data_IF_172243388319
#
_entry.id   IF_172243388319
#
_cell.length_a   1.000
_cell.length_b   1.000
_cell.length_c   1.000
_cell.angle_alpha   90.00
_cell.angle_beta   90.00
_cell.angle_gamma   90.00
#
_symmetry.space_group_name_H-M   'P 1'
#
loop_
_entity.id
_entity.type
_entity.pdbx_description
1 polymer ?
#
# COMPACT_ATOMS: atom_id res chain seq x y z
N UNK A 1 5.09 -27.56 -8.73
CA UNK A 1 3.76 -26.41 -7.30
C UNK A 1 4.56 -25.22 -6.90
N UNK A 2 5.69 -25.31 -6.03
CA UNK A 2 6.02 -24.94 -5.19
C UNK A 2 6.34 -23.61 -6.53
N UNK A 3 6.99 -23.60 -6.75
CA UNK A 3 7.50 -22.23 -7.91
C UNK A 3 6.71 -21.68 -7.94
N UNK A 4 5.66 -21.76 -8.57
CA UNK A 4 4.51 -20.92 -8.83
C UNK A 4 3.86 -19.76 -7.74
N UNK A 5 3.95 -20.41 -6.37
CA UNK A 5 3.38 -19.63 -5.52
C UNK A 5 4.53 -18.37 -5.02
N UNK A 6 5.88 -19.16 -4.93
CA UNK A 6 6.82 -18.08 -4.81
C UNK A 6 6.62 -16.73 -6.10
N UNK A 7 6.38 -17.24 -7.54
CA UNK A 7 6.58 -16.10 -8.05
C UNK A 7 5.56 -15.38 -7.99
N UNK A 8 3.96 -15.48 -7.22
CA UNK A 8 2.92 -14.71 -7.08
C UNK A 8 3.47 -13.91 -6.12
N UNK A 9 3.92 -14.10 -5.09
CA UNK A 9 4.55 -13.38 -3.58
C UNK A 9 5.76 -12.12 -4.02
N UNK A 10 6.68 -12.93 -5.23
CA UNK A 10 7.81 -11.84 -5.62
C UNK A 10 6.64 -10.86 -6.27
N UNK A 11 6.35 -11.30 -7.65
CA UNK A 11 5.47 -10.12 -7.84
C UNK A 11 4.13 -8.73 -7.25
N UNK A 12 3.61 -9.70 -6.42
CA UNK A 12 2.94 -8.83 -5.22
C UNK A 12 3.83 -7.91 -4.36
N UNK A 13 4.79 -9.00 -3.97
CA UNK A 13 5.65 -7.85 -3.46
C UNK A 13 6.43 -6.59 -4.04
N UNK A 14 6.83 -6.84 -5.27
CA UNK A 14 7.19 -5.68 -6.34
C UNK A 14 6.40 -4.58 -6.23
N UNK A 15 5.10 -5.22 -6.33
CA UNK A 15 3.90 -3.85 -6.67
C UNK A 15 3.34 -3.77 -5.35
N UNK A 16 3.84 -4.10 -4.56
CA UNK A 16 3.88 -3.16 -2.79
C UNK A 16 4.83 -2.16 -2.71
N UNK A 17 6.44 -2.48 -2.99
CA UNK A 17 7.62 -1.79 -3.02
C UNK A 17 6.94 -0.80 -4.41
N UNK A 18 6.56 -0.93 -5.38
CA UNK A 18 6.31 -0.10 -6.31
C UNK A 18 5.83 1.11 -6.32
N UNK A 19 4.85 0.85 -5.07
CA UNK A 19 4.10 2.58 -4.26
C UNK A 19 5.00 3.69 -4.11
N UNK A 20 6.10 3.37 -3.43
CA UNK A 20 7.47 4.45 -3.11
C UNK A 20 7.93 5.05 -4.55
N UNK A 21 7.63 4.48 -5.87
CA UNK A 21 7.69 5.03 -7.31
C UNK A 21 6.36 6.44 -7.15
N UNK A 22 4.99 5.84 -6.71
CA UNK A 22 4.20 6.75 -6.75
C UNK A 22 4.53 7.83 -5.70
N UNK A 23 4.71 7.68 -4.57
CA UNK A 23 5.07 8.78 -3.49
C UNK A 23 6.12 10.12 -3.57
N UNK A 24 7.30 9.05 -4.41
CA UNK A 24 8.00 10.50 -5.08
C UNK A 24 7.64 11.33 -5.96
N UNK A 25 7.42 10.75 -7.13
CA UNK A 25 6.29 11.71 -7.81
C UNK A 25 5.35 12.35 -7.74
N UNK A 26 4.48 12.20 -6.65
CA UNK A 26 3.74 13.07 -6.13
C UNK A 26 4.25 13.97 -5.17
N UNK A 27 4.86 12.81 -4.11
CA UNK A 27 5.28 14.01 -2.50
C UNK A 27 6.11 15.28 -2.84
N UNK A 28 6.64 15.44 -3.97
CA UNK A 28 7.53 17.13 -4.11
C UNK A 28 5.72 18.17 -3.67
N UNK A 29 4.79 17.47 -3.62
CA UNK A 29 3.36 18.50 -4.47
C UNK A 29 3.04 18.32 -2.70
N UNK A 30 3.39 17.28 -1.68
CA UNK A 30 2.53 16.92 -0.84
C UNK A 30 2.79 17.63 0.49
N UNK A 31 2.28 18.58 1.56
CA UNK A 31 2.41 18.87 2.66
C UNK A 31 3.65 18.42 3.25
N UNK A 32 4.35 18.80 4.10
CA UNK A 32 5.68 18.15 5.41
C UNK A 32 4.93 17.31 6.20
N UNK A 33 3.58 17.56 6.73
CA UNK A 33 2.42 16.04 7.48
C UNK A 33 1.26 16.59 6.87
N UNK A 34 1.10 15.06 6.47
CA UNK A 34 0.09 14.18 5.85
C UNK A 34 -1.26 13.93 5.91
N UNK A 35 -2.51 14.49 6.26
CA UNK A 35 -3.58 13.60 6.60
C UNK A 35 -3.47 12.55 6.08
N UNK A 36 -4.44 11.66 7.27
CA UNK A 36 -4.50 10.23 7.19
C UNK A 36 -5.58 9.42 8.09
N UNK A 37 -6.63 10.23 8.98
CA UNK A 37 -7.34 9.86 9.42
C UNK A 37 -7.95 11.39 9.94
N UNK A 38 -9.54 11.00 10.00
CA UNK A 38 -10.02 11.95 9.75
C UNK A 38 -11.73 11.54 10.89
N UNK A 39 -12.40 12.17 11.67
CA UNK A 39 -13.21 12.07 12.36
C UNK A 39 -14.43 12.38 11.84
N UNK A 40 -15.52 11.47 12.40
CA UNK A 40 -16.89 12.03 11.87
C UNK A 40 -17.48 12.75 11.26
N UNK A 41 -17.15 13.96 11.73
CA UNK A 41 -17.39 15.60 11.46
C UNK A 41 -16.35 15.64 10.09
N UNK A 42 -15.50 14.70 9.35
CA UNK A 42 -14.39 15.28 8.51
C UNK A 42 -13.41 16.07 8.96
N UNK A 43 -13.36 16.73 9.97
CA UNK A 43 -11.32 16.77 10.42
C UNK A 43 -10.91 16.16 10.71
N UNK A 44 -9.60 16.30 10.32
CA UNK A 44 -8.33 16.03 10.19
C UNK A 44 -7.95 15.99 11.58
N UNK A 45 -7.89 14.55 12.27
CA UNK A 45 -7.23 14.20 13.87
C UNK A 45 -6.38 13.37 13.56
N UNK A 46 -5.67 12.69 12.83
CA UNK A 46 -4.49 12.03 12.44
C UNK A 46 -3.64 12.04 11.39
N UNK A 47 -1.96 12.59 11.41
CA UNK A 47 -1.12 12.78 10.39
C UNK A 47 -0.29 12.07 10.50
N UNK A 48 0.68 12.08 9.66
CA UNK A 48 1.95 11.36 9.25
C UNK A 48 3.12 12.26 8.55
N UNK A 49 3.97 12.02 9.17
CA UNK A 49 5.14 13.21 8.10
C UNK A 49 5.14 12.67 6.79
N UNK A 50 5.55 13.29 5.70
CA UNK A 50 5.75 13.21 4.48
C UNK A 50 6.80 11.83 4.24
N UNK A 51 7.73 11.92 4.80
CA UNK A 51 9.30 10.56 4.77
C UNK A 51 8.63 9.31 5.44
N UNK A 52 7.52 9.30 6.57
CA UNK A 52 6.96 8.15 6.89
C UNK A 52 6.21 7.71 6.19
N UNK A 53 5.07 8.42 5.28
CA UNK A 53 4.34 8.29 4.22
C UNK A 53 5.37 7.52 2.97
N UNK A 54 6.16 8.15 2.34
CA UNK A 54 6.70 7.89 1.29
C UNK A 54 7.33 7.12 1.49
N UNK A 55 8.23 6.37 2.62
CA UNK A 55 9.15 5.29 2.74
C UNK A 55 8.44 3.88 3.74
N UNK A 56 8.03 4.64 4.63
CA UNK A 56 7.39 3.68 6.09
C UNK A 56 6.42 2.74 5.49
N UNK A 57 4.67 3.67 4.72
CA UNK A 57 4.08 3.28 3.95
C UNK A 57 4.26 1.82 2.99
N UNK A 58 4.81 2.05 2.13
CA UNK A 58 5.65 0.70 1.21
C UNK A 58 6.06 -0.26 2.01
N UNK A 59 6.71 -0.13 2.94
CA UNK A 59 6.94 -1.66 3.74
C UNK A 59 5.79 -2.00 4.15
N UNK A 60 5.29 -1.27 4.61
CA UNK A 60 3.78 -1.39 5.78
C UNK A 60 2.84 -3.02 4.78
N UNK A 61 3.04 -1.90 3.78
CA UNK A 61 1.86 -2.48 2.79
C UNK A 61 2.56 -4.34 2.17
N UNK A 62 4.22 -3.98 2.14
CA UNK A 62 4.70 -5.21 1.98
C UNK A 62 4.67 -6.44 3.36
N UNK A 63 4.78 -5.85 4.67
CA UNK A 63 4.82 -6.61 5.78
C UNK A 63 2.83 -7.34 5.70
N UNK A 64 1.75 -6.88 5.20
CA UNK A 64 0.55 -6.95 4.81
C UNK A 64 0.34 -7.38 3.73
N UNK A 65 1.25 -7.68 2.70
CA UNK A 65 1.04 -8.50 1.73
C UNK A 65 1.68 -10.32 2.10
N UNK A 66 2.56 -9.85 2.73
CA UNK A 66 2.95 -11.22 3.69
C UNK A 66 1.77 -12.39 4.82
N UNK A 67 1.44 -11.22 5.61
CA UNK A 67 0.61 -11.93 5.89
C UNK A 67 -0.84 -12.18 5.41
N UNK A 68 -1.54 -11.48 4.09
CA UNK A 68 -2.28 -11.85 3.27
C UNK A 68 -1.57 -13.77 2.58
N UNK A 69 -0.17 -13.54 2.12
CA UNK A 69 0.01 -14.41 1.54
C UNK A 69 0.16 -15.70 2.48
N UNK A 70 0.58 -15.59 3.53
CA UNK A 70 0.36 -17.09 4.35
C UNK A 70 -0.95 -17.17 4.57
N UNK A 71 -1.91 -16.28 4.58
CA UNK A 71 -3.40 -16.94 4.71
C UNK A 71 -4.01 -17.72 3.89
N UNK A 72 -3.45 -16.80 2.01
CA UNK A 72 -3.90 -17.75 0.91
C UNK A 72 -3.14 -18.80 0.66
N UNK A 73 -2.24 -19.34 0.34
CA UNK A 73 -1.05 -20.52 0.48
C UNK A 73 -1.59 -21.07 0.49
N UNK A 74 -2.62 -21.82 0.85
CA UNK A 74 -3.68 -22.93 0.91
C UNK A 74 -4.74 -22.96 0.18
N UNK A 75 -4.96 -21.68 -0.69
CA UNK A 75 -6.47 -21.68 -1.37
C UNK A 75 -5.71 -22.20 -2.99
N UNK A 76 -5.47 -23.06 -3.48
CA UNK A 76 -5.36 -23.57 -4.78
C UNK A 76 -5.47 -22.78 -5.87
N UNK A 77 -7.34 -22.59 -6.03
CA UNK A 77 -8.24 -21.95 -7.03
C UNK A 77 -8.29 -20.91 -7.22
N UNK A 78 -7.04 -19.90 -6.22
CA UNK A 78 -7.68 -18.27 -6.41
C UNK A 78 -6.87 -17.96 -6.63
N UNK A 79 -5.93 -17.89 -7.83
CA UNK A 79 -4.33 -16.81 -7.74
C UNK A 79 -4.54 -15.24 -7.95
N UNK A 80 -5.51 -14.68 -8.38
CA UNK A 80 -6.15 -13.81 -8.15
C UNK A 80 -6.25 -12.81 -6.81
N UNK A 81 -6.55 -13.43 -5.72
CA UNK A 81 -6.27 -13.24 -4.11
C UNK A 81 -5.02 -12.91 -3.75
N UNK A 82 -3.78 -13.09 -4.33
CA UNK A 82 -2.16 -12.48 -3.93
C UNK A 82 -2.19 -11.44 -4.35
N UNK A 83 -2.85 -11.03 -5.38
CA UNK A 83 -3.00 -9.59 -5.87
C UNK A 83 -3.51 -8.78 -5.11
N UNK A 84 -4.78 -9.03 -4.80
CA UNK A 84 -5.84 -8.09 -3.44
C UNK A 84 -5.21 -6.96 -2.85
N UNK A 85 -4.19 -7.15 -2.62
CA UNK A 85 -3.11 -6.23 -1.36
C UNK A 85 -2.60 -5.25 -2.32
N UNK A 86 -1.85 -5.43 -3.19
CA UNK A 86 -0.71 -4.64 -4.12
C UNK A 86 -2.19 -3.62 -4.91
N UNK A 87 -3.37 -4.46 -5.34
CA UNK A 87 -4.34 -3.39 -5.87
C UNK A 87 -5.08 -2.76 -5.32
N UNK A 88 -5.21 -2.75 -3.62
CA UNK A 88 -5.99 -1.98 -2.62
C UNK A 88 -4.63 -0.81 -2.34
N UNK A 89 -3.62 -1.50 -1.70
CA UNK A 89 -2.62 -0.38 -1.87
C UNK A 89 -2.19 0.39 -2.59
N UNK A 90 -2.39 0.37 -3.81
CA UNK A 90 -2.02 1.31 -5.03
C UNK A 90 -3.28 2.53 -5.35
N UNK A 91 -4.52 1.76 -4.75
CA UNK A 91 -5.77 2.48 -5.20
C UNK A 91 -5.62 3.62 -3.89
N UNK A 92 -5.47 2.93 -2.61
CA UNK A 92 -5.18 3.94 -1.32
C UNK A 92 -3.92 5.07 -1.39
N UNK A 93 -2.96 4.58 -2.23
CA UNK A 93 -2.12 5.85 -2.39
C UNK A 93 -2.26 6.66 -3.20
N UNK A 94 -2.99 6.17 -4.33
CA UNK A 94 -3.50 7.49 -5.13
C UNK A 94 -4.85 8.23 -4.26
N UNK A 95 -5.57 7.75 -3.79
CA UNK A 95 -6.65 8.06 -2.46
C UNK A 95 -6.00 9.14 -1.63
N UNK A 96 -4.96 9.26 -0.83
CA UNK A 96 -4.24 9.61 0.16
C UNK A 96 -3.59 10.75 -1.04
N UNK A 97 -2.92 10.24 -1.51
CA UNK A 97 -2.48 11.56 -2.59
C UNK A 97 -3.25 12.92 -2.46
N UNK A 98 -4.82 12.36 -3.54
CA UNK A 98 -5.75 12.83 -3.62
C UNK A 98 -6.48 14.07 -3.06
N UNK A 99 -6.57 13.11 -1.31
CA UNK A 99 -7.08 13.91 -0.09
C UNK A 99 -6.25 15.14 0.50
N UNK A 100 -4.67 14.08 0.78
CA UNK A 100 -3.80 15.49 0.82
C UNK A 100 -3.16 16.89 0.20
N UNK A 101 -4.14 17.09 -1.58
CA UNK A 101 -3.74 17.39 -2.19
C UNK A 101 -4.91 18.70 -2.45
N UNK A 102 -6.35 17.70 -1.67
CA UNK A 102 -7.52 18.59 -2.01
C UNK A 102 -6.92 20.50 -0.88
#
# INVERSE_FOLDING_TARGET
MKSSKIKHLIISSILCLATVGIFLVFGKNLPDVVPVHWDSSGNVNGTIAKTYLTYGAPFAYLLINFIAFAKFQGSEKATWKYYLVPLSVIAISFLVIFLALR
#
